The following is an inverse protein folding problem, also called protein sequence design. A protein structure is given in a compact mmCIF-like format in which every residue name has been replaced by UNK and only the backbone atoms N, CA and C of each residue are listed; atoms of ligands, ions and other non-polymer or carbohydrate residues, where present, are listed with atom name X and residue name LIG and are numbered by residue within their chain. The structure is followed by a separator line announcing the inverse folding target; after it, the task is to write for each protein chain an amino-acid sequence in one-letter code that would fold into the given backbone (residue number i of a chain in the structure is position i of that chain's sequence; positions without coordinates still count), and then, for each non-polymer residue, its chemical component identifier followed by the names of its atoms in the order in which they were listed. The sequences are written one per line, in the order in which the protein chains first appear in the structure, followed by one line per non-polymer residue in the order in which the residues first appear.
data_IF_902937507554
#
_entry.id   IF_902937507554
#
_cell.length_a   1.000
_cell.length_b   1.000
_cell.length_c   1.000
_cell.angle_alpha   90.00
_cell.angle_beta   90.00
_cell.angle_gamma   90.00
#
_symmetry.space_group_name_H-M   'P 1'
#
loop_
_entity.id
_entity.type
_entity.pdbx_description
1 polymer ?
#
# COMPACT_ATOMS: atom_id res chain seq x y z
N UNK A 1 -24.63 -18.42 13.49
CA UNK A 1 -23.50 -19.15 12.61
C UNK A 1 -23.76 -19.82 12.15
N UNK A 2 -24.51 -19.76 10.69
CA UNK A 2 -24.84 -21.01 9.87
C UNK A 2 -23.14 -22.09 10.49
N UNK A 3 -23.42 -23.25 10.33
CA UNK A 3 -21.99 -23.89 10.21
C UNK A 3 -21.41 -23.71 8.68
N UNK A 4 -20.56 -22.88 8.95
CA UNK A 4 -19.73 -22.51 7.38
C UNK A 4 -18.13 -23.22 7.60
N UNK A 5 -17.86 -23.87 6.53
CA UNK A 5 -16.58 -24.25 6.02
C UNK A 5 -15.65 -23.50 5.22
N UNK A 6 -14.51 -23.24 5.37
CA UNK A 6 -13.65 -22.64 4.29
C UNK A 6 -12.70 -23.64 4.37
N UNK A 7 -12.59 -24.31 3.67
CA UNK A 7 -11.38 -25.35 2.96
C UNK A 7 -10.97 -25.20 1.18
N UNK A 8 -10.06 -24.44 1.28
CA UNK A 8 -9.52 -23.63 -0.25
C UNK A 8 -8.23 -24.54 -0.33
N UNK A 9 -8.19 -26.02 -1.48
CA UNK A 9 -7.45 -26.26 -1.76
C UNK A 9 -6.21 -25.44 -2.11
N UNK A 10 -5.01 -25.99 -1.40
CA UNK A 10 -4.27 -25.04 -1.60
C UNK A 10 -3.63 -23.65 -0.78
N UNK A 11 -4.56 -23.35 -0.30
CA UNK A 11 -4.95 -22.11 0.60
C UNK A 11 -4.04 -21.98 2.02
N UNK A 12 -4.06 -21.30 2.49
CA UNK A 12 -3.39 -20.61 3.67
C UNK A 12 -4.13 -21.06 5.26
N UNK A 13 -3.73 -21.21 6.55
CA UNK A 13 -4.58 -21.47 7.89
C UNK A 13 -4.73 -20.02 8.10
N UNK A 14 -5.69 -19.50 7.91
CA UNK A 14 -6.40 -18.32 8.82
C UNK A 14 -6.55 -18.68 10.49
N UNK A 15 -6.78 -19.60 10.98
CA UNK A 15 -7.45 -19.87 12.28
C UNK A 15 -8.24 -21.61 11.93
N UNK A 16 -9.06 -21.58 13.22
CA UNK A 16 -10.00 -22.69 13.33
C UNK A 16 -11.08 -21.51 14.19
N UNK A 17 -12.17 -22.10 13.14
CA UNK A 17 -13.87 -21.46 13.68
C UNK A 17 -13.71 -21.87 14.82
N UNK A 18 -14.34 -20.90 15.88
CA UNK A 18 -14.69 -20.74 17.00
C UNK A 18 -15.86 -21.51 17.71
N UNK A 19 -16.76 -21.95 16.91
CA UNK A 19 -17.66 -22.76 17.21
C UNK A 19 -17.33 -24.04 16.72
N UNK A 20 -17.00 -24.99 15.44
CA UNK A 20 -16.57 -25.73 14.82
C UNK A 20 -15.32 -26.72 15.56
N UNK A 21 -14.32 -25.81 15.49
CA UNK A 21 -13.20 -26.25 15.97
C UNK A 21 -12.47 -26.77 14.73
N UNK A 22 -13.04 -26.41 13.71
CA UNK A 22 -12.55 -26.89 12.16
C UNK A 22 -11.60 -26.04 11.63
N UNK A 23 -10.35 -26.36 10.80
CA UNK A 23 -9.66 -25.29 10.08
C UNK A 23 -9.98 -24.45 9.35
N UNK A 24 -9.60 -22.78 9.29
CA UNK A 24 -10.42 -22.44 7.86
C UNK A 24 -8.94 -22.34 7.43
N UNK A 25 -8.98 -22.93 5.94
CA UNK A 25 -7.75 -23.05 5.19
C UNK A 25 -8.76 -22.17 3.67
N UNK A 26 -7.88 -20.70 3.72
CA UNK A 26 -8.28 -20.15 2.72
C UNK A 26 -7.89 -19.63 1.81
N UNK A 27 -8.03 -18.90 0.31
CA UNK A 27 -7.46 -18.64 -0.94
C UNK A 27 -7.82 -17.14 -1.78
N UNK A 28 -7.12 -15.60 -0.88
CA UNK A 28 -7.53 -14.64 -1.65
C UNK A 28 -8.43 -14.98 -3.30
N UNK A 29 -6.80 -15.37 -3.89
CA UNK A 29 -6.96 -15.48 -5.39
C UNK A 29 -7.93 -16.63 -5.85
N UNK A 30 -8.57 -17.05 -4.91
CA UNK A 30 -10.23 -17.66 -5.56
C UNK A 30 -11.23 -17.10 -5.71
N UNK A 31 -10.66 -16.41 -5.10
CA UNK A 31 -12.21 -15.08 -4.71
C UNK A 31 -12.35 -14.11 -6.49
N UNK A 32 -13.75 -13.82 -6.39
CA UNK A 32 -13.79 -12.96 -7.75
C UNK A 32 -13.24 -11.44 -7.74
N UNK A 33 -13.25 -11.10 -6.53
CA UNK A 33 -12.49 -9.77 -5.80
C UNK A 33 -11.95 -10.29 -4.41
N UNK A 34 -10.21 -10.40 -4.81
CA UNK A 34 -9.73 -11.27 -3.78
C UNK A 34 -9.08 -9.83 -2.85
N UNK A 35 -9.34 -8.47 -3.13
CA UNK A 35 -8.85 -7.75 -2.28
C UNK A 35 -9.84 -7.45 -1.00
N UNK A 36 -8.54 -7.35 -0.02
CA UNK A 36 -8.99 -7.62 1.57
C UNK A 36 -9.37 -6.11 2.29
N UNK A 37 -9.81 -6.13 3.44
CA UNK A 37 -9.92 -5.12 4.70
C UNK A 37 -9.69 -5.92 6.41
N UNK A 38 -9.00 -5.61 6.96
CA UNK A 38 -8.59 -6.05 8.23
C UNK A 38 -8.88 -4.52 9.11
N UNK A 39 -9.86 -4.85 9.74
CA UNK A 39 -10.26 -4.03 10.64
C UNK A 39 -10.08 -4.20 12.35
N UNK A 40 -9.41 -3.58 12.92
CA UNK A 40 -9.32 -3.63 14.52
C UNK A 40 -9.11 -2.63 15.37
N UNK A 41 -9.54 -2.71 16.72
CA UNK A 41 -9.01 -1.37 17.26
C UNK A 41 -7.27 -1.93 18.46
N UNK A 42 -7.09 -0.43 18.26
CA UNK A 42 -6.05 -0.61 19.01
C UNK A 42 -5.59 -1.97 19.70
N UNK A 43 -4.12 -2.59 19.82
CA UNK A 43 -4.12 -3.81 20.35
C UNK A 43 -5.07 -4.90 20.19
N UNK A 44 -6.01 -5.12 19.02
CA UNK A 44 -6.95 -6.48 18.43
C UNK A 44 -6.63 -7.37 17.60
N UNK A 45 -4.88 -6.89 17.61
CA UNK A 45 -4.19 -7.75 17.12
C UNK A 45 -3.90 -8.41 15.25
N UNK A 46 -4.67 -6.81 15.11
CA UNK A 46 -4.20 -6.96 13.59
C UNK A 46 -2.63 -6.97 13.21
N UNK A 47 -1.77 -6.20 13.27
CA UNK A 47 -0.80 -6.30 13.03
C UNK A 47 -0.49 -7.57 13.06
N UNK A 48 -0.31 -8.19 14.16
CA UNK A 48 0.45 -10.42 14.21
C UNK A 48 -0.78 -10.66 12.85
N UNK A 49 -1.86 -10.62 12.52
CA UNK A 49 -2.97 -11.46 11.71
C UNK A 49 -1.99 -11.21 10.14
N UNK A 50 -2.03 -9.93 9.78
CA UNK A 50 -1.45 -9.45 8.87
C UNK A 50 -0.38 -10.01 8.47
N UNK A 51 0.75 -9.24 9.43
CA UNK A 51 2.40 -10.08 9.63
C UNK A 51 2.43 -11.86 8.93
N UNK A 52 1.67 -13.01 9.86
CA UNK A 52 1.15 -13.99 9.99
C UNK A 52 0.77 -14.58 8.19
N UNK A 53 -0.40 -13.76 7.95
CA UNK A 53 -0.81 -13.77 6.35
C UNK A 53 0.68 -13.63 5.27
N UNK A 54 0.95 -12.64 5.58
CA UNK A 54 2.33 -11.97 4.71
C UNK A 54 3.44 -13.78 5.02
N UNK A 55 3.71 -13.93 6.13
CA UNK A 55 4.46 -14.84 6.83
C UNK A 55 4.15 -16.55 5.48
N UNK A 56 2.90 -16.59 5.78
CA UNK A 56 2.30 -17.84 4.91
C UNK A 56 2.66 -17.87 3.09
N UNK A 57 1.99 -16.86 3.11
CA UNK A 57 1.72 -16.54 1.87
C UNK A 57 3.25 -16.34 1.23
N UNK A 58 4.16 -15.46 1.84
CA UNK A 58 5.86 -15.49 1.10
C UNK A 58 6.62 -17.12 1.60
N UNK A 59 6.16 -17.72 2.35
CA UNK A 59 6.78 -19.13 2.14
C UNK A 59 6.14 -20.19 0.91
N UNK A 60 4.97 -19.70 1.09
CA UNK A 60 4.05 -20.48 0.29
C UNK A 60 4.39 -20.69 -1.37
N UNK A 61 4.29 -19.37 -1.37
CA UNK A 61 3.93 -18.59 -3.29
C UNK A 61 5.87 -18.04 -3.20
N UNK A 62 6.87 -18.96 -3.96
CA UNK A 62 8.36 -18.33 -4.26
C UNK A 62 8.14 -17.36 -4.86
N UNK A 63 7.63 -16.96 -6.17
CA UNK A 63 7.24 -16.36 -7.12
C UNK A 63 6.62 -14.73 -6.94
N UNK A 64 5.43 -14.67 -6.15
CA UNK A 64 4.96 -13.92 -5.53
C UNK A 64 5.53 -12.57 -4.91
N UNK A 65 4.89 -11.54 -5.20
CA UNK A 65 5.98 -10.31 -4.52
C UNK A 65 4.89 -9.90 -3.98
N UNK A 66 5.86 -9.17 -2.88
CA UNK A 66 5.04 -8.14 -1.31
C UNK A 66 5.28 -6.98 -1.60
N UNK A 67 4.27 -6.15 -1.61
CA UNK A 67 5.07 -4.54 -0.56
C UNK A 67 3.83 -4.36 0.51
N UNK A 68 4.63 -3.66 1.04
CA UNK A 68 4.22 -3.22 2.55
C UNK A 68 3.90 -1.77 2.46
N UNK A 69 3.19 -0.52 2.88
CA UNK A 69 3.43 0.80 3.10
C UNK A 69 3.19 0.80 4.86
N UNK A 70 4.13 0.99 5.96
CA UNK A 70 4.28 0.73 6.75
C UNK A 70 4.56 2.37 7.78
N UNK A 71 3.10 3.26 7.88
CA UNK A 71 3.36 4.10 8.78
C UNK A 71 4.19 3.91 10.13
N UNK A 72 4.05 2.92 10.89
CA UNK A 72 4.19 2.60 12.25
C UNK A 72 5.78 2.24 12.82
N UNK A 73 6.49 1.93 11.08
CA UNK A 73 7.86 0.61 11.00
C UNK A 73 7.13 -0.65 12.01
N UNK A 74 6.68 -1.07 12.29
CA UNK A 74 5.61 -2.60 12.82
C UNK A 74 6.39 -3.76 11.93
N UNK A 75 6.24 -4.03 10.47
CA UNK A 75 6.61 -4.84 9.56
C UNK A 75 7.98 -4.91 9.38
N UNK A 76 9.04 -3.77 9.70
CA UNK A 76 10.31 -3.99 9.34
C UNK A 76 11.26 -5.20 9.67
N UNK A 77 10.41 -5.68 11.41
CA UNK A 77 11.67 -6.69 11.73
C UNK A 77 11.01 -8.09 10.94
N UNK A 78 9.48 -8.62 10.29
CA UNK A 78 9.60 -9.52 9.49
C UNK A 78 9.78 -9.58 8.82
N UNK A 79 10.43 -8.19 7.47
CA UNK A 79 10.94 -8.07 6.17
C UNK A 79 12.16 -8.59 6.31
N UNK A 80 13.07 -7.86 7.34
CA UNK A 80 14.34 -8.09 7.60
C UNK A 80 14.65 -9.91 7.37
N UNK A 81 13.92 -10.81 8.70
CA UNK A 81 14.02 -11.77 8.55
C UNK A 81 13.47 -12.76 7.31
N UNK A 82 13.12 -12.19 6.38
CA UNK A 82 12.58 -13.15 5.43
C UNK A 82 13.78 -12.52 4.34
N UNK A 83 14.47 -11.66 4.09
CA UNK A 83 15.49 -11.19 3.33
C UNK A 83 14.80 -10.18 2.28
N UNK A 84 13.92 -9.60 2.52
CA UNK A 84 13.14 -8.50 2.26
C UNK A 84 14.23 -7.26 2.55
N UNK A 85 13.46 -6.22 1.42
CA UNK A 85 14.16 -5.06 1.59
C UNK A 85 13.02 -3.89 2.26
N UNK A 86 13.58 -2.93 3.20
CA UNK A 86 13.15 -1.94 3.94
C UNK A 86 13.53 -0.56 3.62
N UNK A 87 12.51 0.38 2.97
CA UNK A 87 13.29 1.70 2.42
C UNK A 87 12.72 2.50 3.21
N UNK A 88 13.53 2.96 4.06
CA UNK A 88 12.94 3.53 5.05
C UNK A 88 13.01 5.51 4.17
N UNK A 89 12.04 6.15 4.08
CA UNK A 89 11.83 7.31 3.81
C UNK A 89 11.74 8.21 4.99
N UNK A 90 12.65 9.16 5.29
CA UNK A 90 12.64 10.23 6.11
C UNK A 90 14.01 11.18 5.32
N UNK A 91 13.57 12.44 6.39
CA UNK A 91 14.87 13.38 5.99
C UNK A 91 15.98 13.13 5.55
N UNK A 92 16.25 12.40 6.75
CA UNK A 92 18.08 11.91 7.52
C UNK A 92 18.28 10.48 6.68
N UNK A 93 17.70 9.78 6.05
CA UNK A 93 17.51 8.82 5.66
C UNK A 93 18.79 8.53 4.51
N UNK A 94 19.68 7.27 4.73
CA UNK A 94 20.87 6.76 3.93
C UNK A 94 20.20 6.04 2.89
N UNK A 95 18.76 5.61 3.05
CA UNK A 95 18.08 4.86 1.71
C UNK A 95 17.43 6.10 0.88
N UNK A 96 17.23 6.13 -0.32
CA UNK A 96 16.63 7.14 -0.91
C UNK A 96 16.00 6.53 -2.16
N UNK A 97 14.68 6.81 -2.49
CA UNK A 97 13.86 5.94 -3.42
C UNK A 97 13.15 7.26 -4.02
N UNK A 98 13.97 7.56 -5.60
CA UNK A 98 13.43 8.34 -6.85
C UNK A 98 11.99 8.07 -7.04
N UNK A 99 10.65 9.24 -7.47
CA UNK A 99 9.82 8.86 -7.53
C UNK A 99 9.66 8.78 -9.36
N UNK A 100 10.30 9.44 -10.11
CA UNK A 100 10.76 9.64 -10.88
C UNK A 100 11.56 8.49 -11.71
N UNK A 101 12.00 7.50 -11.46
CA UNK A 101 12.36 6.12 -11.45
C UNK A 101 11.55 5.91 -12.56
N UNK A 102 12.20 5.07 -13.75
CA UNK A 102 11.71 4.40 -15.25
C UNK A 102 12.22 3.36 -15.56
N UNK A 103 11.82 2.15 -15.26
CA UNK A 103 11.98 0.64 -15.93
C UNK A 103 11.67 0.91 -17.36
N UNK A 104 12.13 0.49 -18.46
CA UNK A 104 11.64 0.66 -19.75
C UNK A 104 10.70 -0.69 -19.85
N UNK A 105 9.95 -0.42 -20.74
CA UNK A 105 8.94 -2.03 -20.95
C UNK A 105 9.00 -2.00 -22.48
N UNK A 106 9.55 -2.99 -23.12
CA UNK A 106 9.35 -3.26 -24.15
C UNK A 106 8.19 -3.81 -24.98
N UNK A 107 7.21 -4.00 -24.32
CA UNK A 107 5.80 -4.54 -24.24
C UNK A 107 4.75 -3.38 -24.94
N UNK A 108 5.39 -2.60 -24.10
CA UNK A 108 4.20 -1.05 -24.11
C UNK A 108 4.70 -0.07 -24.87
N UNK A 109 6.21 0.12 -24.99
CA UNK A 109 6.68 1.01 -26.06
C UNK A 109 6.57 2.46 -25.20
N UNK A 110 5.43 2.83 -24.19
CA UNK A 110 5.12 3.76 -24.08
C UNK A 110 6.79 4.55 -23.96
N UNK A 111 6.92 5.63 -23.85
CA UNK A 111 7.75 6.92 -23.33
C UNK A 111 7.91 7.37 -21.86
N UNK A 112 9.04 7.56 -21.20
CA UNK A 112 9.12 7.80 -19.75
C UNK A 112 8.36 8.83 -19.74
N UNK A 113 8.49 10.16 -20.33
CA UNK A 113 7.54 11.25 -19.97
C UNK A 113 6.52 10.67 -19.60
N UNK A 114 5.48 10.29 -20.43
CA UNK A 114 4.23 10.16 -21.10
C UNK A 114 3.86 9.15 -20.22
N UNK A 115 4.67 8.25 -19.29
CA UNK A 115 3.86 7.76 -18.50
C UNK A 115 4.29 7.97 -17.00
N UNK A 116 5.33 8.89 -16.71
CA UNK A 116 4.95 9.45 -15.87
C UNK A 116 4.59 11.11 -15.58
N UNK A 117 3.70 11.25 -16.90
CA UNK A 117 2.89 12.83 -16.86
C UNK A 117 1.95 12.84 -16.24
N UNK A 118 1.30 11.77 -15.49
CA UNK A 118 0.20 12.21 -14.73
C UNK A 118 0.41 12.09 -13.42
N UNK A 119 1.30 11.31 -12.76
CA UNK A 119 1.91 11.22 -11.70
C UNK A 119 2.66 12.89 -11.12
N UNK A 120 3.00 13.05 -11.98
CA UNK A 120 4.09 14.45 -11.43
C UNK A 120 3.17 15.42 -11.83
N UNK A 121 2.26 15.48 -12.87
CA UNK A 121 0.86 16.64 -12.59
C UNK A 121 0.16 16.91 -10.81
N UNK A 122 0.16 14.86 -10.69
CA UNK A 122 -0.48 15.08 -9.33
C UNK A 122 0.31 15.08 -8.11
N UNK A 123 1.66 15.15 -8.40
CA UNK A 123 2.79 15.52 -7.50
C UNK A 123 2.75 17.23 -7.14
N UNK A 124 2.25 18.00 -8.75
CA UNK A 124 2.31 19.88 -8.31
C UNK A 124 1.00 20.20 -8.20
N UNK A 125 -0.06 19.04 -8.25
CA UNK A 125 -1.42 18.82 -8.03
C UNK A 125 -0.87 19.24 -5.85
N UNK A 126 -0.47 17.97 -5.27
CA UNK A 126 -0.33 18.26 -4.30
C UNK A 126 0.60 19.32 -2.82
N UNK A 127 1.43 19.95 -4.29
CA UNK A 127 2.62 20.42 -3.76
C UNK A 127 1.48 21.89 -3.56
N UNK A 128 1.27 22.12 -4.60
CA UNK A 128 0.46 23.58 -4.70
C UNK A 128 -0.74 23.78 -4.53
N UNK A 129 -1.29 22.90 -4.56
CA UNK A 129 -2.73 23.01 -3.89
C UNK A 129 -3.91 22.78 -5.45
N UNK A 130 -4.62 21.58 -5.30
CA UNK A 130 -5.31 21.69 -6.98
C UNK A 130 -5.84 22.81 -7.79
N UNK A 131 -6.52 23.80 -7.21
CA UNK A 131 -6.78 25.10 -7.49
C UNK A 131 -5.78 26.34 -8.15
N UNK A 132 -4.85 25.90 -7.75
CA UNK A 132 -3.12 26.31 -8.18
C UNK A 132 -2.64 26.04 -9.77
N UNK A 133 -3.18 24.79 -10.24
CA UNK A 133 -3.02 24.52 -11.14
C UNK A 133 -3.87 24.75 -12.53
N UNK A 134 -2.87 25.45 -13.27
CA UNK A 134 -3.42 26.15 -14.40
C UNK A 134 -3.29 24.86 -15.61
N UNK A 135 -4.39 25.19 -16.64
CA UNK A 135 -4.24 24.24 -17.70
C UNK A 135 -3.53 24.47 -18.60
N UNK A 136 -2.81 25.74 -18.60
CA UNK A 136 -1.42 25.62 -19.58
C UNK A 136 0.03 25.51 -19.14
N UNK A 137 -0.14 25.13 -17.49
CA UNK A 137 0.96 24.29 -16.55
C UNK A 137 1.06 22.95 -16.97
N UNK A 138 0.10 22.53 -17.53
CA UNK A 138 0.02 21.26 -18.00
C UNK A 138 0.94 20.96 -19.31
N UNK A 139 1.28 21.54 -20.09
CA UNK A 139 2.03 22.02 -21.10
C UNK A 139 3.61 22.12 -20.82
N UNK A 140 3.76 23.09 -19.58
CA UNK A 140 4.72 23.67 -19.53
C UNK A 140 5.97 21.97 -18.47
N UNK A 141 5.02 21.54 -17.85
CA UNK A 141 5.42 20.70 -17.23
C UNK A 141 5.51 19.52 -18.35
N UNK A 142 4.95 18.97 -18.99
CA UNK A 142 5.26 17.89 -19.92
C UNK A 142 6.26 18.56 -20.82
N UNK A 143 6.75 19.19 -21.10
CA UNK A 143 8.05 20.09 -22.06
C UNK A 143 8.96 19.86 -21.05
N UNK A 144 9.00 20.12 -20.09
CA UNK A 144 10.08 19.79 -18.52
C UNK A 144 10.36 18.22 -18.90
N UNK A 145 9.61 17.49 -18.59
CA UNK A 145 9.24 16.02 -18.58
C UNK A 145 9.60 15.61 -19.91
N UNK A 146 9.57 15.59 -20.88
CA UNK A 146 10.51 15.54 -22.11
C UNK A 146 11.86 15.98 -22.39
N UNK A 147 12.25 17.00 -21.99
CA UNK A 147 13.58 17.22 -21.62
C UNK A 147 14.42 16.63 -20.50
N UNK A 148 13.86 16.52 -19.38
CA UNK A 148 14.86 15.22 -18.42
C UNK A 148 14.78 13.58 -19.12
N UNK A 149 13.91 13.54 -19.28
CA UNK A 149 14.14 11.96 -20.02
C UNK A 149 14.65 12.04 -21.18
N UNK A 150 15.18 12.90 -22.12
CA UNK A 150 15.61 12.88 -23.18
C UNK A 150 16.74 11.93 -23.11
N UNK A 151 18.03 12.49 -22.48
CA UNK A 151 19.41 11.72 -21.96
C UNK A 151 19.29 10.16 -21.99
N UNK A 152 18.20 10.07 -21.24
CA UNK A 152 18.01 8.70 -20.81
C UNK A 152 17.29 7.96 -22.19
N UNK A 153 16.20 8.29 -22.97
CA UNK A 153 15.92 7.95 -24.00
C UNK A 153 16.78 7.56 -25.07
N UNK A 154 17.11 8.68 -25.33
CA UNK A 154 18.87 8.55 -26.52
C UNK A 154 19.82 7.33 -25.90
N UNK A 155 19.94 7.78 -24.84
CA UNK A 155 21.26 6.43 -23.95
C UNK A 155 20.84 5.12 -24.47
N UNK A 156 19.06 4.63 -24.74
CA UNK A 156 19.05 3.37 -24.78
C UNK A 156 18.28 2.94 -23.43
N UNK A 157 17.83 3.26 -22.71
CA UNK A 157 17.50 3.84 -21.36
C UNK A 157 18.72 2.97 -20.51
N UNK A 158 20.22 3.30 -20.51
CA UNK A 158 21.03 2.94 -20.06
C UNK A 158 21.85 4.00 -19.18
N UNK A 159 20.96 5.60 -19.16
CA UNK A 159 21.71 6.54 -18.51
C UNK A 159 20.96 6.83 -17.10
N UNK A 160 21.33 7.31 -16.27
CA UNK A 160 20.79 7.25 -14.64
C UNK A 160 19.61 7.70 -15.10
N UNK A 161 17.77 7.67 -14.41
CA UNK A 161 17.01 8.29 -14.34
C UNK A 161 16.99 9.61 -14.04
N UNK A 162 16.31 10.86 -14.52
CA UNK A 162 16.63 12.09 -13.97
C UNK A 162 15.31 11.93 -12.52
N UNK A 163 16.03 13.05 -11.80
CA UNK A 163 14.92 13.10 -9.97
C UNK A 163 14.36 14.59 -10.12
N UNK A 164 13.80 14.37 -8.75
CA UNK A 164 12.77 16.00 -9.07
C UNK A 164 13.95 17.61 -8.93
N UNK A 165 14.97 16.82 -8.20
CA UNK A 165 16.16 18.02 -8.81
C UNK A 165 16.28 18.40 -10.42
N UNK A 166 16.16 17.22 -10.92
CA UNK A 166 16.24 17.58 -12.87
C UNK A 166 15.08 18.37 -13.39
N UNK A 167 13.74 18.12 -12.57
CA UNK A 167 12.63 18.68 -12.66
C UNK A 167 12.67 20.25 -12.28
N UNK A 168 12.57 19.63 -11.38
CA UNK A 168 12.85 21.50 -10.86
C UNK A 168 13.75 22.65 -11.86
N UNK A 169 15.01 22.09 -12.10
CA UNK A 169 16.12 22.50 -13.12
C UNK A 169 15.68 23.00 -14.41
N UNK A 170 14.77 21.88 -15.33
CA UNK A 170 14.08 22.06 -16.16
C UNK A 170 13.31 23.64 -16.21
N UNK A 171 12.11 23.13 -15.79
CA UNK A 171 11.19 24.38 -14.99
C UNK A 171 11.65 25.19 -14.79
N UNK A 172 12.67 25.81 -13.80
CA UNK A 172 13.27 27.42 -13.54
C UNK A 172 14.38 27.57 -14.78
N UNK A 173 14.46 26.59 -15.81
CA UNK A 173 15.65 27.53 -17.23
C UNK A 173 14.06 27.39 -18.26
N UNK A 174 12.77 27.48 -17.91
CA UNK A 174 12.07 27.93 -18.97
C UNK A 174 11.90 29.30 -18.99
N UNK A 175 10.82 30.13 -20.34
CA UNK A 175 11.29 31.22 -20.44
C UNK A 175 9.71 31.76 -19.74
N UNK A 176 8.97 30.66 -19.59
CA UNK A 176 7.69 31.27 -18.82
C UNK A 176 7.92 31.76 -17.46
N UNK A 177 7.02 32.48 -16.98
CA UNK A 177 6.72 33.15 -15.79
C UNK A 177 6.37 32.08 -15.28
N UNK A 178 4.92 31.49 -15.36
CA UNK A 178 4.11 30.50 -14.24
C UNK A 178 5.35 28.77 -14.49
N UNK A 179 6.16 28.75 -15.25
CA UNK A 179 7.07 27.46 -15.36
C UNK A 179 8.02 27.98 -13.80
N UNK A 180 8.41 28.96 -13.68
CA UNK A 180 9.17 29.77 -12.54
C UNK A 180 8.67 29.55 -11.12
N UNK A 181 6.85 29.99 -11.18
CA UNK A 181 6.36 29.51 -10.37
C UNK A 181 6.23 28.18 -9.86
N UNK A 182 6.03 27.31 -10.63
CA UNK A 182 6.07 25.91 -10.42
C UNK A 182 7.45 25.44 -10.01
N UNK A 183 8.15 25.76 -10.26
CA UNK A 183 9.76 25.54 -9.73
C UNK A 183 9.92 26.09 -8.79
N UNK A 184 8.95 27.53 -7.97
CA UNK A 184 9.55 27.58 -7.11
C UNK A 184 9.42 26.77 -5.91
N UNK A 185 7.79 26.30 -6.23
CA UNK A 185 6.86 25.36 -5.66
C UNK A 185 8.03 24.37 -5.33
N UNK A 186 8.12 23.77 -6.43
CA UNK A 186 9.24 22.27 -6.17
C UNK A 186 10.07 22.80 -5.45
N UNK A 187 11.10 23.67 -5.11
CA UNK A 187 12.31 23.83 -4.76
C UNK A 187 12.43 23.52 -3.28
N UNK A 188 11.49 23.42 -2.42
CA UNK A 188 12.02 22.53 -1.15
C UNK A 188 12.13 21.21 -1.27
N UNK A 189 11.66 20.70 -1.82
CA UNK A 189 11.53 19.14 -1.96
C UNK A 189 12.90 18.95 -3.70
N UNK A 190 13.67 19.69 -4.28
CA UNK A 190 14.36 19.44 -5.08
C UNK A 190 16.08 20.19 -4.53
N UNK A 191 15.96 20.98 -3.37
CA UNK A 191 17.19 21.34 -3.09
C UNK A 191 17.09 22.29 -1.13
N UNK A 192 15.73 21.60 -1.12
CA UNK A 192 15.88 22.36 0.23
C UNK A 192 15.52 21.48 1.45
N UNK A 193 15.09 21.35 2.44
CA UNK A 193 15.10 21.16 3.75
C UNK A 193 14.18 19.39 3.03
N UNK A 194 13.53 19.41 2.25
CA UNK A 194 12.61 17.97 2.08
C UNK A 194 13.13 17.28 0.52
N UNK A 195 14.56 17.64 0.82
CA UNK A 195 15.26 16.63 -0.43
C UNK A 195 15.04 15.12 -0.69
N UNK A 196 14.43 14.61 0.62
CA UNK A 196 14.42 13.37 0.41
C UNK A 196 14.00 12.24 -0.81
N UNK A 197 13.19 13.04 -1.58
CA UNK A 197 13.07 12.63 -3.02
C UNK A 197 13.99 12.69 -4.28
N UNK A 198 14.50 13.67 -4.10
CA UNK A 198 15.60 14.41 -5.13
C UNK A 198 16.97 13.67 -5.36
N UNK A 199 17.18 12.36 -4.85
CA UNK A 199 18.20 11.65 -4.78
C UNK A 199 18.15 9.98 -5.94
N UNK A 200 18.75 9.49 -6.51
CA UNK A 200 18.86 8.74 -7.04
C UNK A 200 18.15 7.41 -6.44
N UNK A 201 17.83 6.27 -6.62
CA UNK A 201 17.36 5.22 -5.97
C UNK A 201 18.59 4.33 -5.47
N UNK A 202 18.38 4.11 -4.35
CA UNK A 202 19.69 2.87 -3.96
C UNK A 202 19.34 2.10 -3.13
N UNK A 203 18.47 1.65 -3.07
CA UNK A 203 17.69 0.63 -2.48
C UNK A 203 18.07 -0.86 -3.71
N UNK A 204 17.71 -1.59 -3.55
CA UNK A 204 17.20 -2.77 -3.88
C UNK A 204 16.02 -3.14 -4.35
N UNK A 205 15.14 -2.15 -5.12
CA UNK A 205 13.56 -2.44 -5.15
C UNK A 205 13.20 -3.71 -6.71
N UNK A 206 14.37 -4.30 -6.65
CA UNK A 206 13.89 -5.81 -7.60
C UNK A 206 14.06 -6.62 -6.31
N UNK A 207 13.92 -7.00 -5.40
CA UNK A 207 13.28 -7.51 -4.47
C UNK A 207 11.99 -8.00 -4.46
N UNK A 208 11.49 -9.39 -4.07
CA UNK A 208 9.87 -9.17 -4.17
C UNK A 208 9.31 -9.65 -2.53
N UNK A 209 10.43 -8.95 -2.00
CA UNK A 209 8.84 -8.29 -0.40
C UNK A 209 10.03 -6.67 -0.18
N UNK A 210 9.25 -5.93 -0.26
CA UNK A 210 9.63 -4.27 -0.14
C UNK A 210 8.65 -4.07 0.77
N UNK A 211 9.35 -3.17 2.06
CA UNK A 211 8.39 -2.72 3.11
C UNK A 211 8.89 -0.96 2.55
N UNK A 212 7.71 -0.08 2.35
CA UNK A 212 8.03 1.44 2.53
C UNK A 212 7.55 2.00 4.22
N UNK A 213 8.51 1.93 5.05
CA UNK A 213 8.48 2.85 6.07
C UNK A 213 8.40 4.38 6.14
N UNK A 214 7.59 5.01 6.73
CA UNK A 214 7.67 6.40 6.58
C UNK A 214 7.42 6.85 7.82
N UNK A 215 7.26 6.30 8.74
CA UNK A 215 7.55 6.03 10.15
C UNK A 215 8.14 7.88 10.70
N UNK A 216 9.44 8.01 10.58
CA UNK A 216 9.60 9.30 10.95
C UNK A 216 10.21 10.66 9.73
N UNK A 217 8.94 10.54 8.80
CA UNK A 217 8.40 11.56 7.57
C UNK A 217 7.49 12.20 8.63
N UNK A 218 7.47 13.68 8.65
CA UNK A 218 6.96 14.71 8.64
C UNK A 218 5.62 14.93 8.02
N UNK A 219 4.71 15.17 9.05
CA UNK A 219 3.26 15.24 8.53
C UNK A 219 3.19 15.90 6.48
N UNK A 220 3.60 16.82 6.68
CA UNK A 220 3.66 17.27 5.23
C UNK A 220 4.53 16.67 4.22
N UNK A 221 5.09 15.68 4.54
CA UNK A 221 6.04 15.31 3.43
C UNK A 221 4.90 13.72 3.34
N UNK A 222 4.69 13.43 3.99
CA UNK A 222 3.81 12.01 4.03
C UNK A 222 2.85 11.85 2.90
N UNK A 223 1.76 12.99 2.56
CA UNK A 223 1.23 12.63 1.39
C UNK A 223 1.92 12.94 -0.10
N UNK A 224 2.93 13.41 -0.22
CA UNK A 224 4.08 13.09 -1.58
C UNK A 224 4.88 11.37 -1.09
N UNK A 225 5.14 10.88 -0.01
CA UNK A 225 5.81 10.12 -0.12
C UNK A 225 4.70 9.02 -0.51
N UNK A 226 3.73 8.89 0.16
CA UNK A 226 2.35 8.08 0.00
C UNK A 226 1.92 7.95 -1.70
N UNK A 227 1.95 9.18 -2.21
CA UNK A 227 1.54 9.32 -3.68
C UNK A 227 2.84 8.80 -4.44
N UNK A 228 3.67 8.87 -4.43
CA UNK A 228 5.25 8.08 -4.80
C UNK A 228 5.28 7.06 -4.78
N UNK A 229 4.61 6.34 -3.42
CA UNK A 229 5.22 4.21 -3.43
C UNK A 229 3.92 4.25 -4.03
N UNK A 230 2.63 4.96 -3.86
CA UNK A 230 1.55 4.11 -4.53
C UNK A 230 1.97 4.15 -6.63
N UNK A 231 2.10 5.15 -7.37
CA UNK A 231 2.71 5.16 -8.01
C UNK A 231 3.87 4.16 -8.58
N UNK A 232 4.77 3.87 -7.45
CA UNK A 232 5.70 2.58 -7.77
C UNK A 232 5.09 1.46 -7.78
N UNK A 233 4.71 1.12 -6.77
CA UNK A 233 3.56 0.03 -6.41
C UNK A 233 2.48 -0.13 -7.94
N UNK A 234 1.82 0.73 -7.91
CA UNK A 234 1.05 0.70 -9.62
C UNK A 234 1.97 -0.04 -10.30
N UNK A 235 2.95 0.60 -10.85
CA UNK A 235 3.90 0.62 -11.76
C UNK A 235 4.79 -1.19 -11.96
N UNK A 236 4.80 -1.50 -10.60
CA UNK A 236 5.07 -2.67 -10.30
C UNK A 236 4.19 -3.76 -10.35
N UNK A 237 2.78 -3.31 -9.62
CA UNK A 237 1.95 -4.34 -10.04
C UNK A 237 1.49 -4.70 -11.39
N UNK A 238 1.39 -3.60 -12.39
CA UNK A 238 1.57 -3.90 -14.13
C UNK A 238 2.32 -4.66 -14.74
N UNK A 239 3.82 -4.54 -13.83
CA UNK A 239 5.43 -5.08 -14.72
C UNK A 239 5.28 -6.27 -14.36
N UNK A 240 5.08 -6.44 -12.98
CA UNK A 240 4.72 -8.38 -12.22
C UNK A 240 3.75 -9.07 -13.30
N UNK A 241 2.83 -8.40 -13.46
CA UNK A 241 1.30 -9.38 -14.15
C UNK A 241 2.48 -9.80 -15.87
N UNK A 242 2.74 -8.88 -16.54
CA UNK A 242 3.09 -9.38 -17.49
C UNK A 242 4.40 -10.23 -17.78
N UNK A 243 5.12 -9.80 -16.82
CA UNK A 243 6.58 -10.76 -16.92
C UNK A 243 6.29 -12.46 -16.15
N UNK A 244 5.23 -12.45 -15.56
CA UNK A 244 4.72 -13.59 -14.76
C UNK A 244 3.54 -13.39 -13.87
N UNK A 245 2.40 -13.72 -15.34
CA UNK A 245 1.06 -13.60 -15.02
C UNK A 245 0.91 -14.66 -13.95
N UNK A 246 1.19 -15.79 -13.70
CA UNK A 246 0.95 -16.41 -12.50
C UNK A 246 1.42 -16.42 -10.84
N UNK A 247 2.13 -15.17 -11.27
CA UNK A 247 2.81 -14.97 -10.02
C UNK A 247 1.89 -13.26 -9.83
N UNK A 248 1.16 -13.94 -7.98
CA UNK A 248 0.76 -13.26 -7.50
C UNK A 248 1.46 -12.15 -7.15
N UNK A 249 0.83 -10.66 -6.84
CA UNK A 249 1.15 -9.42 -6.14
C UNK A 249 0.53 -9.32 -5.34
N UNK A 250 1.03 -9.09 -3.78
CA UNK A 250 0.32 -8.74 -2.78
C UNK A 250 0.83 -7.41 -2.51
N UNK A 251 0.32 -6.51 -1.75
CA UNK A 251 -0.13 -5.04 -1.55
C UNK A 251 -0.73 -4.95 0.02
N UNK A 252 -0.33 -4.56 0.60
CA UNK A 252 -0.62 -4.22 2.07
C UNK A 252 -0.65 -2.42 2.57
N UNK A 253 -1.39 -1.92 2.95
CA UNK A 253 -1.56 -0.54 3.22
C UNK A 253 -1.84 -0.77 4.87
N UNK A 254 -0.95 -0.42 5.85
CA UNK A 254 -1.20 -0.35 7.21
C UNK A 254 -1.61 1.35 7.63
N UNK A 255 -2.86 1.33 8.37
CA UNK A 255 -3.17 2.71 8.10
C UNK A 255 -3.51 3.09 7.22
N UNK A 256 -4.51 2.79 6.45
CA UNK A 256 -4.78 2.76 4.99
C UNK A 256 -5.53 4.15 4.90
N UNK A 257 -6.23 4.94 6.32
CA UNK A 257 -6.70 6.00 6.50
C UNK A 257 -6.13 7.06 6.29
N UNK A 258 -4.75 7.33 6.35
CA UNK A 258 -4.07 8.23 6.04
C UNK A 258 -3.59 8.84 4.26
N UNK A 259 -4.21 7.15 3.43
CA UNK A 259 -3.92 7.46 2.20
C UNK A 259 -5.45 8.21 1.38
N UNK A 260 -6.39 7.92 2.26
CA UNK A 260 -7.90 8.33 2.14
C UNK A 260 -7.92 9.81 2.67
N UNK A 261 -7.33 10.16 3.36
CA UNK A 261 -7.50 12.21 4.06
C UNK A 261 -7.56 13.00 2.59
N UNK A 262 -6.54 12.44 1.87
CA UNK A 262 -6.05 13.40 0.81
C UNK A 262 -6.85 12.69 -0.49
N UNK A 263 -7.66 13.64 -0.90
CA UNK A 263 -8.45 13.59 -2.19
C UNK A 263 -7.59 12.69 -3.59
N UNK A 264 -5.90 12.99 -3.90
CA UNK A 264 -5.84 12.55 -4.92
C UNK A 264 -4.80 10.82 -4.73
N UNK A 265 -4.65 11.33 -3.56
CA UNK A 265 -3.98 9.60 -2.75
C UNK A 265 -4.89 8.76 -2.93
N UNK A 266 -6.45 9.10 -2.23
CA UNK A 266 -7.73 8.20 -2.31
C UNK A 266 -8.32 8.02 -3.76
N UNK A 267 -8.14 8.84 -4.59
CA UNK A 267 -8.76 8.86 -6.06
C UNK A 267 -7.75 7.60 -6.62
N UNK A 268 -6.65 7.92 -6.51
CA UNK A 268 -5.04 7.02 -7.08
C UNK A 268 -5.00 5.63 -6.66
N UNK A 269 -5.40 5.59 -4.95
CA UNK A 269 -5.56 4.23 -4.64
C UNK A 269 -6.98 3.54 -5.03
N UNK A 270 -8.59 4.21 -5.03
CA UNK A 270 -9.51 3.42 -5.71
C UNK A 270 -9.22 2.79 -6.81
N UNK A 271 -8.46 3.88 -7.73
CA UNK A 271 -8.32 3.21 -9.28
C UNK A 271 -7.74 2.27 -8.83
N UNK A 272 -6.51 2.39 -8.80
CA UNK A 272 -5.26 1.04 -7.98
C UNK A 272 -6.69 -0.12 -7.80
N UNK A 273 -6.82 -0.06 -6.85
CA UNK A 273 -7.68 -0.78 -6.12
C UNK A 273 -8.75 -1.78 -6.97
N UNK A 274 -9.37 -1.13 -7.57
CA UNK A 274 -10.35 -1.49 -9.07
C UNK A 274 -9.66 -2.42 -10.10
N UNK A 275 -8.29 -1.81 -10.59
CA UNK A 275 -7.60 -2.16 -11.78
C UNK A 275 -6.80 -3.50 -10.74
N UNK A 276 -6.49 -3.67 -9.79
CA UNK A 276 -5.20 -4.27 -9.18
C UNK A 276 -6.21 -5.89 -9.83
N UNK A 277 -7.60 -6.38 -9.54
CA UNK A 277 -7.87 -7.62 -10.05
C UNK A 277 -7.52 -8.30 -11.10
N UNK A 278 -7.31 -7.36 -12.33
CA UNK A 278 -6.64 -7.58 -13.72
C UNK A 278 -4.88 -8.09 -13.77
N UNK A 279 -4.62 -7.38 -13.21
CA UNK A 279 -3.54 -8.07 -12.78
C UNK A 279 -3.09 -8.71 -11.82
N UNK A 280 -3.41 -9.84 -11.14
CA UNK A 280 -3.34 -10.50 -10.37
C UNK A 280 -2.65 -10.01 -8.75
N UNK A 281 -3.05 -9.05 -8.54
CA UNK A 281 -2.86 -8.63 -7.49
C UNK A 281 -3.80 -8.05 -6.61
N UNK A 282 -3.61 -8.15 -5.39
CA UNK A 282 -4.59 -8.54 -4.53
C UNK A 282 -4.12 -7.35 -3.37
N UNK A 283 -5.03 -6.27 -3.25
CA UNK A 283 -4.65 -5.18 -2.25
C UNK A 283 -5.32 -5.66 -0.87
N UNK A 284 -4.46 -5.18 0.21
CA UNK A 284 -5.13 -5.40 1.81
C UNK A 284 -4.87 -3.68 2.46
N UNK A 285 -6.52 -3.58 2.45
CA UNK A 285 -6.41 -1.89 3.69
C UNK A 285 -6.53 -2.52 5.24
N UNK A 286 -5.76 -2.20 5.84
CA UNK A 286 -5.99 -2.17 7.50
C UNK A 286 -5.94 -1.17 8.25
N UNK A 287 -6.83 -0.95 8.89
CA UNK A 287 -7.20 0.26 9.74
C UNK A 287 -7.87 -0.26 11.03
N UNK A 288 -7.14 0.62 12.33
CA UNK A 288 -7.73 1.00 13.43
C UNK A 288 -9.13 1.62 13.27
N UNK A 289 -9.42 2.60 12.88
CA UNK A 289 -10.73 3.41 12.80
C UNK A 289 -11.59 3.64 11.44
N UNK A 290 -12.81 2.45 11.57
CA UNK A 290 -13.87 2.24 10.24
C UNK A 290 -14.35 3.65 10.23
N UNK A 291 -14.94 4.12 11.15
CA UNK A 291 -15.63 5.62 10.71
C UNK A 291 -14.94 6.47 9.59
N UNK A 292 -13.49 6.87 9.77
CA UNK A 292 -12.52 7.69 9.13
C UNK A 292 -12.79 6.90 7.56
N UNK A 293 -13.34 5.40 7.35
CA UNK A 293 -13.22 5.16 6.15
C UNK A 293 -14.50 5.40 5.56
N UNK A 294 -15.63 5.32 6.09
CA UNK A 294 -17.02 5.64 6.07
C UNK A 294 -17.52 7.18 5.51
N UNK A 295 -16.85 7.94 6.34
CA UNK A 295 -16.77 9.25 6.12
C UNK A 295 -16.49 9.61 4.33
N UNK A 296 -15.79 8.74 3.82
CA UNK A 296 -15.29 9.08 2.11
C UNK A 296 -16.01 7.96 1.41
N UNK A 297 -17.08 8.82 0.64
CA UNK A 297 -17.64 7.70 -0.80
C UNK A 297 -16.38 6.57 -1.43
N UNK A 298 -15.29 7.17 -1.48
CA UNK A 298 -14.15 6.26 -2.15
C UNK A 298 -14.00 5.77 -1.06
N UNK A 299 -13.54 5.26 0.05
CA UNK A 299 -13.22 4.58 1.14
C UNK A 299 -14.39 3.63 1.46
N UNK A 300 -15.59 4.09 1.50
CA UNK A 300 -16.87 3.32 1.71
C UNK A 300 -16.83 1.77 0.20
N UNK A 301 -16.60 2.58 -0.52
CA UNK A 301 -16.79 1.45 -2.05
C UNK A 301 -15.87 0.56 -2.01
N UNK A 302 -14.74 0.63 -1.15
CA UNK A 302 -13.20 -0.03 -1.26
C UNK A 302 -13.67 -1.20 0.02
N UNK A 303 -14.07 -0.47 0.86
CA UNK A 303 -15.08 -1.51 2.14
C UNK A 303 -15.79 -2.37 1.67
N UNK A 304 -16.79 -1.80 0.94
CA UNK A 304 -17.96 -2.47 0.41
C UNK A 304 -18.04 -3.61 -0.71
N UNK A 305 -16.93 -2.87 -1.08
CA UNK A 305 -16.54 -4.14 -2.20
C UNK A 305 -15.19 -5.42 -2.19
N UNK A 306 -15.06 -5.62 -1.09
CA UNK A 306 -13.71 -6.45 -0.46
C UNK A 306 -14.32 -7.95 -0.51
N UNK A 307 -14.11 -8.81 -0.85
CA UNK A 307 -15.11 -9.99 -0.60
C UNK A 307 -14.10 -10.67 0.88
N UNK A 308 -13.13 -10.14 0.70
CA UNK A 308 -12.23 -10.79 2.49
C UNK A 308 -12.49 -9.34 3.18
N UNK A 309 -12.62 -9.78 4.39
CA UNK A 309 -12.75 -8.76 5.36
C UNK A 309 -12.49 -9.61 6.57
N UNK A 310 -11.57 -9.49 7.54
CA UNK A 310 -10.73 -9.86 8.73
C UNK A 310 -11.70 -8.73 9.45
N UNK A 311 -12.60 -8.98 10.89
CA UNK A 311 -13.30 -8.12 11.92
C UNK A 311 -12.55 -8.74 13.19
N UNK A 312 -11.33 -8.00 13.63
CA UNK A 312 -11.01 -8.08 15.01
C UNK A 312 -11.72 -7.87 15.94
N UNK A 313 -11.36 -8.00 17.27
CA UNK A 313 -11.96 -7.05 18.25
C UNK A 313 -12.58 -5.90 18.06
N UNK A 314 -13.10 -5.33 18.10
CA UNK A 314 -13.95 -4.09 17.79
C UNK A 314 -14.91 -3.10 19.29
N UNK A 315 -14.39 -2.19 19.90
CA UNK A 315 -15.28 -1.65 20.94
C UNK A 315 -15.49 -0.22 20.46
N UNK A 316 -14.87 0.53 19.45
CA UNK A 316 -15.40 1.97 18.98
C UNK A 316 -16.02 1.39 17.60
N UNK A 317 -16.81 1.92 17.29
CA UNK A 317 -17.46 1.74 15.68
C UNK A 317 -17.90 0.73 15.35
N UNK A 318 -18.43 0.18 15.91
CA UNK A 318 -19.35 -1.31 16.32
C UNK A 318 -20.27 -1.58 15.81
N UNK A 319 -20.98 -0.36 15.12
CA UNK A 319 -22.72 -0.16 14.99
C UNK A 319 -22.23 -0.14 13.18
N UNK A 320 -21.14 0.99 13.10
CA UNK A 320 -20.87 1.03 11.89
C UNK A 320 -20.26 -0.58 11.28
N UNK A 321 -19.52 -1.02 11.58
CA UNK A 321 -18.97 -2.45 10.97
C UNK A 321 -20.22 -3.34 10.98
N UNK A 322 -21.49 -3.58 12.04
CA UNK A 322 -22.14 -4.38 12.45
C UNK A 322 -23.57 -4.14 11.11
N UNK A 323 -23.60 -2.47 10.53
CA UNK A 323 -24.32 -2.08 9.26
C UNK A 323 -23.64 -2.11 8.26
N UNK A 324 -22.39 -2.03 8.01
CA UNK A 324 -21.81 -2.29 6.69
C UNK A 324 -21.75 -3.53 6.23
N UNK A 325 -21.51 -4.39 7.37
CA UNK A 325 -21.50 -5.89 6.84
C UNK A 325 -22.60 -6.83 7.40
N UNK A 326 -23.90 -6.43 7.70
CA UNK A 326 -24.99 -7.10 8.03
C UNK A 326 -25.05 -8.20 9.14
N UNK A 327 -24.03 -7.67 10.08
CA UNK A 327 -23.97 -8.66 11.17
C UNK A 327 -25.01 -8.14 12.10
N UNK A 328 -25.44 -9.91 12.81
CA UNK A 328 -26.13 -10.42 13.70
C UNK A 328 -25.91 -9.53 15.18
N UNK A 329 -26.61 -9.80 16.17
CA UNK A 329 -26.43 -9.35 17.68
C UNK A 329 -25.54 -9.90 18.36
N UNK A 330 -25.94 -11.82 18.17
CA UNK A 330 -24.45 -12.51 18.40
C UNK A 330 -23.10 -12.16 18.53
N UNK A 331 -23.20 -11.97 16.46
CA UNK A 331 -22.10 -11.42 16.60
C UNK A 331 -21.09 -10.05 16.49
N UNK A 332 -22.03 -9.32 16.46
CA UNK A 332 -21.92 -8.22 17.75
C UNK A 332 -21.03 -8.40 19.04
N UNK A 333 -21.89 -8.89 19.64
CA UNK A 333 -21.12 -9.40 21.29
C UNK A 333 -20.16 -10.49 21.01
N UNK A 334 -19.90 -10.78 20.10
CA UNK A 334 -18.47 -12.02 19.75
C UNK A 334 -17.54 -10.99 19.37
N UNK A 335 -17.75 -9.93 18.77
CA UNK A 335 -16.30 -8.74 18.46
C UNK A 335 -16.01 -7.95 19.50
N UNK A 336 -17.30 -7.36 20.12
CA UNK A 336 -16.88 -6.70 21.09
C UNK A 336 -16.02 -7.21 22.42
N UNK A 337 -16.45 -8.72 22.86
CA UNK A 337 -15.43 -9.51 23.62
C UNK A 337 -14.19 -10.40 23.20
N UNK A 338 -14.40 -10.43 21.83
CA UNK A 338 -12.92 -10.93 21.16
C UNK A 338 -11.64 -10.61 22.07
N UNK A 339 -11.02 -11.62 22.01
CA UNK A 339 -9.26 -11.59 22.28
C UNK A 339 -8.60 -11.44 21.08
N UNK A 340 -6.80 -10.61 21.71
CA UNK A 340 -6.39 -10.87 20.52
C UNK A 340 -5.85 -12.25 19.80
N UNK A 341 -6.21 -12.41 18.44
CA UNK A 341 -6.23 -13.50 17.69
C UNK A 341 -7.50 -13.81 17.53
N UNK A 342 -8.70 -13.22 17.77
CA UNK A 342 -9.93 -13.76 17.98
C UNK A 342 -11.03 -12.83 17.17
N UNK A 343 -11.77 -13.12 16.49
CA UNK A 343 -12.71 -12.02 15.26
C UNK A 343 -13.07 -12.71 14.16
N UNK A 344 -14.28 -12.24 13.29
CA UNK A 344 -14.88 -12.78 12.57
C UNK A 344 -14.35 -12.84 11.07
N UNK A 345 -13.86 -13.50 10.20
CA UNK A 345 -13.69 -13.68 9.19
C UNK A 345 -15.03 -13.85 7.77
N UNK A 346 -14.71 -12.69 6.96
CA UNK A 346 -15.77 -12.72 5.88
C UNK A 346 -15.09 -13.47 4.48
N UNK A 347 -15.55 -14.49 4.18
CA UNK A 347 -14.53 -14.40 2.79
C UNK A 347 -15.86 -15.05 1.82
N UNK A 348 -16.05 -14.19 0.95
CA UNK A 348 -17.31 -14.19 0.08
C UNK A 348 -18.27 -13.97 0.63
N UNK A 349 -19.18 -14.68 0.69
CA UNK A 349 -20.49 -14.99 1.18
C UNK A 349 -20.59 -15.62 2.77
N UNK A 350 -19.33 -16.22 3.10
CA UNK A 350 -19.16 -16.98 4.31
C UNK A 350 -18.69 -15.78 5.61
N UNK A 351 -19.64 -16.01 6.86
CA UNK A 351 -19.07 -15.11 7.82
C UNK A 351 -19.06 -16.34 8.78
N UNK A 352 -17.90 -16.27 9.32
CA UNK A 352 -17.38 -17.32 10.10
C UNK A 352 -16.30 -16.71 11.32
N UNK A 353 -16.47 -17.01 12.36
CA UNK A 353 -15.89 -16.78 13.78
C UNK A 353 -14.68 -17.60 14.04
N UNK A 354 -14.01 -16.58 14.28
CA UNK A 354 -12.63 -17.57 14.32
C UNK A 354 -11.70 -17.46 15.62
N UNK A 355 -10.93 -18.56 15.84
CA UNK A 355 -9.64 -18.06 16.43
C UNK A 355 -8.02 -18.48 16.17
N UNK A 356 -7.14 -17.86 16.11
CA UNK A 356 -5.76 -18.18 15.81
C UNK A 356 -4.87 -17.54 16.99
N UNK A 357 -5.10 -18.17 18.06
CA UNK A 357 -3.87 -17.99 19.42
C UNK A 357 -2.54 -18.19 19.03
N UNK A 358 -1.26 -17.33 18.78
CA UNK A 358 -0.27 -17.68 18.38
C UNK A 358 0.85 -18.09 20.24
N UNK A 359 1.15 -19.49 20.21
CA UNK A 359 1.79 -19.52 20.99
C UNK A 359 3.09 -18.48 21.33
N UNK A 360 2.99 -18.06 22.74
CA UNK A 360 4.42 -17.01 23.06
C UNK A 360 5.34 -17.11 23.18
N UNK A 361 6.03 -18.62 23.15
CA UNK A 361 6.83 -19.25 23.39
C UNK A 361 8.28 -19.42 21.63
N UNK A 362 6.81 -18.91 20.94
CA UNK A 362 7.54 -19.03 19.40
C UNK A 362 8.33 -18.59 19.12
N UNK A 363 9.38 -18.71 18.17
CA UNK A 363 10.29 -17.59 17.51
C UNK A 363 9.44 -16.90 16.47
N UNK A 364 8.18 -17.78 16.28
CA UNK A 364 6.90 -16.85 15.14
C UNK A 364 6.28 -15.69 16.40
N UNK A 365 6.07 -16.00 17.22
CA UNK A 365 5.20 -14.63 17.65
C UNK A 365 5.97 -13.94 18.04
N UNK A 366 7.59 -13.89 18.58
CA UNK A 366 8.55 -13.25 18.72
C UNK A 366 8.63 -12.05 17.53
N UNK A 367 8.34 -12.82 16.41
CA UNK A 367 9.20 -11.93 14.91
C UNK A 367 7.52 -11.47 14.88
N UNK A 368 6.56 -11.75 15.12
CA UNK A 368 4.92 -11.13 14.14
C UNK A 368 4.36 -10.03 15.64
N UNK A 369 4.86 -10.42 16.53
CA UNK A 369 4.16 -9.25 17.80
C UNK A 369 4.89 -7.99 17.46
N UNK A 370 4.06 -7.00 18.22
CA UNK A 370 4.62 -5.56 18.30
C UNK A 370 4.72 -4.88 19.33
N UNK A 371 4.46 -5.77 20.66
CA UNK A 371 4.47 -5.34 22.02
C UNK A 371 5.67 -5.01 22.59
N UNK A 372 6.04 -3.64 23.24
CA UNK A 372 7.27 -4.09 23.38
C UNK A 372 7.24 -4.87 24.72
N UNK A 373 8.72 -5.44 24.91
CA UNK A 373 9.13 -6.67 25.61
C UNK A 373 8.92 -7.95 25.39
N UNK A 374 8.20 -8.60 24.51
CA UNK A 374 7.56 -9.62 24.18
C UNK A 374 8.57 -10.17 22.78
N UNK A 375 9.57 -8.94 21.95
CA UNK A 375 10.08 -9.07 21.14
C UNK A 375 11.52 -9.78 21.24
N UNK A 376 11.62 -9.89 22.51
CA UNK A 376 13.19 -10.58 22.62
C UNK A 376 12.77 -11.85 23.32
#
# INVERSE_FOLDING_TARGET
FNTQEILTPGGICYGRNAVTGNLIIGLRTSLVNGNAMVVATSGGGKSMFVKLEILMLYLRFTKARFYVVDPENEYAPLVQELGGEVVNISVDSATHFNPLDFKYDKATKIPPHVAKAEFVLSLCEQIMGKEHILAGDKSLIDDALENIYKPLMESHYTAPCPTIKDLWMALNNQRDKRSKEIALALRIFATGSMQAFAQPTNVDMSNRLICFNIQSLGEQLKPVAMLSMLEYINTAVMSNERNDPKAATWVYFDEIYLLLRDSLSANFLYTSWKRFRKYNAYATGITQNVQDCLTNDTAYAMLANSEFVVMLRQTKDIDSVVELYGLSEPQRKYLLLAQPGEGIIKMGNSLIPFNNPQPKDTKTYKLLTTKPGEME
#
